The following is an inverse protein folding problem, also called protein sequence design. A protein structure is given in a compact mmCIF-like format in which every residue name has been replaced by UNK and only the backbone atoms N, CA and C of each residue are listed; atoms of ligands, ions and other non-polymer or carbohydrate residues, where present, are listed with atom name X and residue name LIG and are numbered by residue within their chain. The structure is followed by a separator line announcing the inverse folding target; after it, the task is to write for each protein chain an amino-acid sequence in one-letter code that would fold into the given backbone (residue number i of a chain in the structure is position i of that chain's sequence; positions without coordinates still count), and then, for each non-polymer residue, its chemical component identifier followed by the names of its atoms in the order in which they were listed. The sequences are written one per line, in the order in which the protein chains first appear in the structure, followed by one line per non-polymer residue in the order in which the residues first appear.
data_IF_385662421511
#
_entry.id   IF_385662421511
#
_cell.length_a   1.000
_cell.length_b   1.000
_cell.length_c   1.000
_cell.angle_alpha   90.00
_cell.angle_beta   90.00
_cell.angle_gamma   90.00
#
_symmetry.space_group_name_H-M   'P 1'
#
loop_
_entity.id
_entity.type
_entity.pdbx_description
1 polymer ?
#
# COMPACT_ATOMS: atom_id res chain seq x y z
N UNK A 1 -10.25 13.62 18.64
CA UNK A 1 -8.60 13.41 18.47
C UNK A 1 -7.75 12.47 18.14
N UNK A 2 -8.89 10.90 17.75
CA UNK A 2 -8.17 10.10 16.88
C UNK A 2 -7.95 10.74 15.84
N UNK A 3 -8.34 11.18 14.73
CA UNK A 3 -7.76 11.82 13.54
C UNK A 3 -6.38 12.31 13.85
N UNK A 4 -5.82 12.90 14.53
CA UNK A 4 -4.73 13.97 14.93
C UNK A 4 -4.05 12.51 14.74
N UNK A 5 -4.33 11.71 15.90
CA UNK A 5 -3.45 10.13 16.01
C UNK A 5 -3.41 9.53 14.72
N UNK A 6 -4.01 9.51 14.09
CA UNK A 6 -4.33 8.81 12.81
C UNK A 6 -3.41 9.34 12.25
N UNK A 7 -3.59 10.90 11.57
CA UNK A 7 -2.40 11.21 10.83
C UNK A 7 -0.89 11.45 11.13
N UNK A 8 -1.22 11.63 12.38
CA UNK A 8 0.80 11.27 12.67
C UNK A 8 0.99 10.11 12.46
N UNK A 9 0.22 9.32 13.46
CA UNK A 9 0.53 8.00 13.07
C UNK A 9 1.10 7.14 11.77
N UNK A 10 -0.18 7.70 10.80
CA UNK A 10 0.20 7.31 9.26
C UNK A 10 1.15 7.98 8.63
N UNK A 11 1.68 9.45 9.22
CA UNK A 11 2.78 10.19 8.16
C UNK A 11 4.09 9.50 8.84
N UNK A 12 4.15 9.40 9.93
CA UNK A 12 5.52 8.54 10.87
C UNK A 12 5.25 6.78 10.02
N UNK A 13 4.30 6.24 10.72
CA UNK A 13 4.61 4.99 9.65
C UNK A 13 4.79 4.62 8.66
N UNK A 14 4.81 5.51 7.58
CA UNK A 14 4.70 5.56 6.27
C UNK A 14 6.05 5.92 6.00
N UNK A 15 6.72 6.91 7.00
CA UNK A 15 7.84 7.32 6.35
C UNK A 15 8.70 5.92 7.01
N UNK A 16 8.86 5.55 8.17
CA UNK A 16 9.06 4.45 9.00
C UNK A 16 9.64 3.20 7.65
N UNK A 17 8.36 2.88 6.94
CA UNK A 17 8.08 1.68 5.93
C UNK A 17 8.77 1.93 4.82
N UNK A 18 8.94 3.22 4.31
CA UNK A 18 9.98 3.70 2.90
C UNK A 18 11.02 3.78 3.33
N UNK A 19 11.44 4.10 4.28
CA UNK A 19 13.09 4.34 4.58
C UNK A 19 13.00 2.72 4.97
N UNK A 20 12.97 2.07 5.41
CA UNK A 20 12.90 0.62 5.66
C UNK A 20 13.24 -0.29 4.08
N UNK A 21 11.91 0.38 3.24
CA UNK A 21 12.49 -0.32 2.02
C UNK A 21 13.57 0.63 1.36
N UNK A 22 14.31 1.18 1.27
CA UNK A 22 15.35 1.95 0.59
C UNK A 22 16.74 1.34 1.41
N UNK A 23 16.34 0.95 2.98
CA UNK A 23 17.56 0.61 3.06
C UNK A 23 17.40 -1.04 2.90
N UNK A 24 16.44 -1.37 2.06
CA UNK A 24 16.47 -3.14 1.62
C UNK A 24 16.62 -3.06 0.48
N UNK A 25 16.50 -2.09 -0.73
CA UNK A 25 16.48 -2.00 -2.14
C UNK A 25 17.94 -0.93 -2.60
N UNK A 26 18.53 -0.73 -1.51
CA UNK A 26 19.86 0.16 -1.82
C UNK A 26 20.74 -0.38 -2.32
N UNK A 27 20.57 -1.54 -3.03
CA UNK A 27 22.00 -2.56 -3.92
C UNK A 27 21.46 -2.55 -5.10
N UNK A 28 19.97 -2.96 -5.23
CA UNK A 28 19.01 -2.72 -6.40
C UNK A 28 19.30 -1.59 -7.18
N UNK A 29 18.82 -0.26 -6.30
CA UNK A 29 18.32 0.77 -6.43
C UNK A 29 19.78 1.68 -7.45
N UNK A 30 20.66 1.18 -6.65
CA UNK A 30 22.24 1.58 -7.08
C UNK A 30 22.36 1.29 -8.46
N UNK A 31 21.60 0.28 -8.87
CA UNK A 31 21.64 -0.19 -10.62
C UNK A 31 20.86 0.18 -11.42
N UNK A 32 19.96 0.69 -10.74
CA UNK A 32 18.70 1.52 -11.79
C UNK A 32 19.03 2.57 -11.97
N UNK A 33 19.10 3.25 -13.37
CA UNK A 33 19.32 4.57 -13.08
C UNK A 33 18.17 5.41 -13.00
N UNK A 34 17.04 5.28 -12.94
CA UNK A 34 16.33 6.45 -12.24
C UNK A 34 16.10 6.62 -10.90
N UNK A 35 16.61 5.06 -10.18
CA UNK A 35 16.59 5.04 -8.87
C UNK A 35 17.99 5.56 -8.00
N UNK A 36 18.83 5.23 -8.47
CA UNK A 36 20.62 5.76 -8.18
C UNK A 36 20.68 6.76 -7.69
N UNK A 37 19.74 7.69 -7.93
CA UNK A 37 19.76 9.37 -7.40
C UNK A 37 18.93 9.27 -6.33
N UNK A 38 18.84 8.55 -5.70
CA UNK A 38 18.22 8.59 -4.42
C UNK A 38 18.87 8.19 -3.02
N UNK A 39 18.74 9.46 -1.94
CA UNK A 39 19.02 9.29 -1.01
C UNK A 39 20.24 8.48 -0.43
N UNK A 40 20.26 7.15 -0.26
CA UNK A 40 20.91 6.17 0.27
C UNK A 40 21.74 6.10 -1.16
N UNK A 41 21.35 5.39 -2.08
CA UNK A 41 22.35 4.94 -3.31
C UNK A 41 23.22 5.96 -3.61
N UNK A 42 23.10 7.60 -3.78
CA UNK A 42 23.63 8.51 -4.14
C UNK A 42 24.65 8.78 -3.04
N UNK A 43 24.62 8.43 -1.56
CA UNK A 43 25.29 8.43 -0.50
C UNK A 43 25.25 10.02 0.34
N UNK A 44 23.93 10.44 -0.43
CA UNK A 44 23.29 11.46 0.47
C UNK A 44 23.11 11.75 1.81
N UNK A 45 22.99 10.20 2.04
CA UNK A 45 22.59 9.64 3.52
C UNK A 45 22.67 8.49 3.88
N UNK A 46 24.06 8.36 4.94
CA UNK A 46 24.16 7.23 5.18
C UNK A 46 23.71 5.55 5.83
N UNK A 47 23.65 4.86 5.95
CA UNK A 47 22.87 3.79 6.56
C UNK A 47 22.64 3.53 7.87
N UNK A 48 23.32 3.92 8.38
CA UNK A 48 23.21 4.49 10.01
C UNK A 48 22.42 5.15 10.40
N UNK A 49 22.32 7.08 9.98
CA UNK A 49 21.39 8.08 9.68
C UNK A 49 19.81 7.29 9.44
N UNK A 50 19.79 6.57 8.43
CA UNK A 50 18.74 5.86 7.64
C UNK A 50 17.98 5.36 9.03
N UNK A 51 18.99 4.31 9.56
CA UNK A 51 17.91 3.69 11.19
C UNK A 51 17.85 4.08 11.81
N UNK A 52 18.70 5.69 12.33
CA UNK A 52 18.09 6.15 13.20
C UNK A 52 16.65 7.08 13.07
N UNK A 53 16.36 7.52 11.63
CA UNK A 53 15.62 8.06 11.30
C UNK A 53 14.50 6.91 11.35
N UNK A 54 14.33 5.60 10.79
CA UNK A 54 13.04 4.73 11.20
C UNK A 54 12.91 4.26 12.51
N UNK A 55 14.03 4.24 13.52
CA UNK A 55 13.56 4.16 14.86
C UNK A 55 13.09 5.14 15.80
N UNK A 56 13.55 6.78 15.59
CA UNK A 56 12.46 7.42 15.49
C UNK A 56 11.50 7.62 14.69
N UNK A 57 11.00 7.16 13.67
CA UNK A 57 9.49 7.34 13.15
C UNK A 57 8.58 6.54 13.49
N UNK A 58 9.13 4.70 13.83
CA UNK A 58 9.11 4.04 15.11
C UNK A 58 8.10 4.33 16.13
N UNK A 59 9.46 4.66 16.70
CA UNK A 59 8.66 5.29 18.33
C UNK A 59 7.61 6.49 18.37
N UNK A 60 7.98 7.12 17.21
CA UNK A 60 6.60 8.37 17.23
C UNK A 60 5.04 7.79 16.87
N UNK A 61 5.07 6.28 16.10
CA UNK A 61 4.07 5.41 15.62
C UNK A 61 3.90 4.59 16.89
N UNK A 62 4.40 4.13 17.87
CA UNK A 62 4.25 3.40 18.99
C UNK A 62 3.90 4.47 19.83
N UNK A 63 4.04 5.44 20.15
CA UNK A 63 4.00 6.53 21.14
C UNK A 63 2.12 6.79 20.96
N UNK A 64 1.80 7.01 19.63
CA UNK A 64 0.52 7.06 18.63
C UNK A 64 0.44 5.92 19.03
N UNK A 65 0.38 4.39 18.64
CA UNK A 65 -0.18 3.20 19.21
C UNK A 65 -0.71 2.79 20.49
N UNK A 66 0.16 3.27 21.27
CA UNK A 66 -0.14 3.11 22.78
C UNK A 66 -1.29 4.10 23.25
N UNK A 67 -1.99 5.13 22.33
CA UNK A 67 -2.73 5.94 23.29
C UNK A 67 -3.91 5.22 22.69
N UNK A 68 -4.30 4.20 21.92
CA UNK A 68 -5.45 3.26 21.54
C UNK A 68 -6.02 2.08 22.06
N UNK A 69 -6.83 1.28 22.32
CA UNK A 69 -7.46 0.37 22.91
C UNK A 69 -6.65 -0.58 22.95
N UNK A 70 -6.92 -1.73 23.90
CA UNK A 70 -6.19 -2.63 24.26
C UNK A 70 -6.15 -3.75 23.01
N UNK A 71 -7.50 -3.72 22.25
CA UNK A 71 -7.33 -4.69 21.12
C UNK A 71 -6.58 -4.17 19.79
N UNK A 72 -6.80 -2.40 19.59
CA UNK A 72 -5.89 -2.22 18.29
C UNK A 72 -4.55 -1.94 18.36
N UNK A 73 -3.97 -2.31 20.26
CA UNK A 73 -2.55 -2.23 20.18
C UNK A 73 -1.54 -3.83 19.34
N UNK A 74 -2.20 -4.61 20.01
CA UNK A 74 -1.61 -5.75 19.15
C UNK A 74 -1.90 -5.90 17.89
N UNK A 75 -2.97 -5.82 17.29
CA UNK A 75 -3.08 -5.97 15.75
C UNK A 75 -2.10 -4.58 14.87
N UNK A 76 -1.96 -3.30 15.91
CA UNK A 76 -1.12 -2.31 14.62
C UNK A 76 0.32 -3.20 14.74
N UNK A 77 0.78 -3.38 16.09
CA UNK A 77 2.18 -4.99 16.09
C UNK A 77 2.11 -5.66 15.22
N UNK A 78 1.24 -6.34 14.84
CA UNK A 78 0.61 -7.55 13.55
C UNK A 78 1.02 -6.65 12.30
N UNK A 79 0.88 -5.48 12.09
CA UNK A 79 1.02 -4.96 11.02
C UNK A 79 2.53 -4.86 10.44
N UNK A 80 3.61 -4.79 11.45
CA UNK A 80 5.13 -4.70 11.41
C UNK A 80 5.63 -6.31 10.71
N UNK A 81 4.85 -7.27 11.12
CA UNK A 81 5.23 -8.30 10.23
C UNK A 81 5.42 -8.47 8.78
N UNK A 82 3.94 -8.04 8.35
CA UNK A 82 3.81 -7.66 6.82
C UNK A 82 5.16 -6.34 6.43
N UNK A 83 5.06 -5.37 6.94
CA UNK A 83 5.97 -4.34 6.56
C UNK A 83 6.96 -4.55 6.53
N UNK A 84 7.63 -5.87 7.53
CA UNK A 84 8.92 -6.29 7.67
C UNK A 84 9.15 -7.15 6.14
N UNK A 85 8.26 -7.97 5.31
CA UNK A 85 8.21 -8.73 4.44
C UNK A 85 8.17 -8.27 3.45
N UNK A 86 7.74 -7.22 3.25
CA UNK A 86 6.95 -6.86 1.99
C UNK A 86 8.21 -6.25 1.22
N UNK A 87 9.26 -5.71 1.44
CA UNK A 87 10.35 -5.53 0.27
C UNK A 87 11.08 -6.13 -0.06
N UNK A 88 11.35 -7.58 0.20
CA UNK A 88 11.78 -8.60 -0.41
C UNK A 88 10.75 -9.74 -1.03
N UNK A 89 9.76 -9.43 -1.37
CA UNK A 89 8.48 -10.19 -1.94
C UNK A 89 8.80 -9.82 -3.78
N UNK A 90 9.35 -8.90 -4.43
CA UNK A 90 9.42 -8.68 -5.39
C UNK A 90 11.05 -9.56 -5.70
N UNK A 91 11.79 -10.26 -5.16
CA UNK A 91 12.87 -11.40 -5.23
C UNK A 91 11.92 -12.86 -5.50
N UNK A 92 10.72 -12.83 -4.85
CA UNK A 92 10.72 -14.11 -4.70
C UNK A 92 8.75 -14.43 -5.53
N UNK A 93 8.17 -13.17 -5.53
CA UNK A 93 6.38 -13.64 -5.69
C UNK A 93 6.37 -12.78 -6.93
N UNK A 94 5.84 -13.12 -8.21
CA UNK A 94 5.23 -12.03 -9.22
C UNK A 94 3.65 -10.96 -8.89
N UNK A 95 3.76 -11.19 -7.48
CA UNK A 95 2.56 -10.28 -7.05
C UNK A 95 3.02 -9.66 -5.61
N UNK A 96 3.97 -8.83 -5.82
CA UNK A 96 4.78 -8.31 -4.96
C UNK A 96 3.41 -7.10 -3.93
N UNK A 97 2.81 -6.82 -5.27
CA UNK A 97 1.54 -5.57 -4.89
C UNK A 97 0.37 -6.32 -4.33
N UNK A 98 0.29 -7.89 -3.92
CA UNK A 98 -0.37 -8.20 -2.91
C UNK A 98 0.02 -7.83 -1.57
N UNK A 99 1.28 -8.19 -1.47
CA UNK A 99 1.90 -8.16 0.20
C UNK A 99 1.60 -6.60 -0.01
N UNK A 100 2.14 -5.82 -0.43
CA UNK A 100 1.80 -4.15 -0.66
C UNK A 100 0.47 -4.00 -0.48
N UNK A 101 -0.65 -4.62 -0.58
CA UNK A 101 -1.72 -4.13 -0.57
C UNK A 101 -2.28 -4.54 0.66
N UNK A 102 -1.65 -5.88 1.23
CA UNK A 102 -1.58 -6.03 2.69
C UNK A 102 -0.96 -5.54 3.54
N UNK A 103 0.18 -4.59 2.90
CA UNK A 103 0.50 -3.68 4.15
C UNK A 103 0.14 -2.45 4.26
N UNK A 104 -0.51 -1.81 3.47
CA UNK A 104 -0.41 -0.32 3.27
C UNK A 104 -2.34 -0.21 2.76
N UNK A 105 -3.16 -1.47 3.16
CA UNK A 105 -4.47 -1.63 3.62
C UNK A 105 -4.60 -1.48 5.10
N UNK A 106 -3.57 -1.67 5.65
CA UNK A 106 -3.96 -1.88 6.85
C UNK A 106 -4.62 -0.78 7.78
N UNK A 107 -4.69 0.66 7.70
CA UNK A 107 -5.51 1.44 7.92
C UNK A 107 -6.91 1.21 8.59
N UNK A 108 -7.66 0.30 7.13
CA UNK A 108 -8.96 0.18 7.49
C UNK A 108 -9.26 -0.86 8.49
N UNK A 109 -7.87 -1.53 8.98
CA UNK A 109 -8.60 -2.64 10.04
C UNK A 109 -8.18 -1.51 11.19
N UNK A 110 -7.20 -1.12 11.10
CA UNK A 110 -6.94 -0.05 12.57
C UNK A 110 -7.72 1.07 12.73
N UNK A 111 -8.38 1.62 11.69
CA UNK A 111 -9.50 2.44 12.05
C UNK A 111 -10.86 1.72 12.72
N UNK A 112 -11.57 0.76 12.33
CA UNK A 112 -12.68 -0.11 12.81
C UNK A 112 -12.04 -0.50 14.61
N UNK A 113 -10.72 -0.84 15.07
CA UNK A 113 -10.34 -1.45 15.96
C UNK A 113 -10.20 -0.62 16.94
N UNK A 114 -9.80 0.86 16.49
CA UNK A 114 -9.70 1.81 17.55
C UNK A 114 -11.48 2.30 18.13
N UNK A 115 -11.90 2.19 17.16
CA UNK A 115 -13.49 2.99 17.33
C UNK A 115 -14.47 1.83 18.24
N UNK A 116 -14.16 0.14 17.65
CA UNK A 116 -14.83 -0.72 18.04
C UNK A 116 -14.53 -1.59 18.99
N UNK A 117 -13.20 -1.50 19.14
CA UNK A 117 -12.46 -2.68 20.02
C UNK A 117 -12.41 -4.05 19.52
N UNK A 118 -12.75 -4.23 18.11
CA UNK A 118 -13.07 -5.76 17.54
C UNK A 118 -12.70 -5.73 15.76
N UNK A 119 -12.91 -6.67 15.19
CA UNK A 119 -12.61 -6.22 13.74
C UNK A 119 -14.12 -7.18 13.53
N UNK A 120 -15.08 -6.57 12.41
CA UNK A 120 -16.37 -6.91 12.74
C UNK A 120 -16.29 -6.95 10.64
N UNK A 121 -17.16 -7.76 10.09
CA UNK A 121 -17.02 -7.58 8.22
C UNK A 121 -16.95 -6.07 7.43
N UNK A 122 -17.72 -5.25 7.93
CA UNK A 122 -17.27 -4.03 7.27
C UNK A 122 -16.16 -3.69 7.18
N UNK A 123 -14.95 -3.66 8.24
CA UNK A 123 -13.73 -3.73 8.07
C UNK A 123 -12.77 -4.53 7.49
N UNK A 124 -13.53 -5.88 7.50
CA UNK A 124 -12.46 -7.03 7.12
C UNK A 124 -13.01 -6.69 5.11
N UNK A 125 -14.55 -6.27 4.73
CA UNK A 125 -14.56 -6.05 3.20
C UNK A 125 -13.79 -4.44 2.66
N UNK A 126 -13.56 -3.81 3.67
CA UNK A 126 -13.18 -2.11 2.87
C UNK A 126 -11.48 -2.90 3.23
N UNK A 127 -10.64 -3.73 4.10
CA UNK A 127 -9.45 -4.44 3.93
C UNK A 127 -9.39 -4.83 2.50
N UNK A 128 -10.18 -5.75 2.44
CA UNK A 128 -10.29 -6.92 1.23
C UNK A 128 -10.20 -5.91 -0.32
N UNK A 129 -11.36 -5.06 -0.24
CA UNK A 129 -11.70 -4.10 -1.35
C UNK A 129 -10.47 -3.25 -1.56
N UNK A 130 -9.33 -2.17 -0.84
CA UNK A 130 -7.73 -1.95 -0.44
C UNK A 130 -7.36 -2.60 -1.25
N UNK A 131 -7.10 -3.91 -0.84
CA UNK A 131 -6.08 -4.71 -1.56
C UNK A 131 -5.89 -4.88 -2.88
N UNK A 132 -7.07 -5.26 -3.53
CA UNK A 132 -7.60 -5.01 -4.65
C UNK A 132 -7.29 -3.71 -6.02
N UNK A 133 -7.72 -3.17 -4.86
CA UNK A 133 -7.37 -1.38 -5.38
C UNK A 133 -5.92 -1.18 -5.51
N UNK A 134 -5.04 -1.78 -4.58
CA UNK A 134 -3.55 -1.35 -4.45
C UNK A 134 -3.18 -2.13 -5.57
N UNK A 135 -3.68 -3.73 -5.58
CA UNK A 135 -2.97 -4.47 -6.84
C UNK A 135 -3.10 -3.72 -8.21
N UNK A 136 -4.60 -3.06 -8.61
CA UNK A 136 -4.95 -2.31 -9.36
C UNK A 136 -4.04 -1.18 -9.97
N UNK A 137 -3.54 -0.63 -8.66
CA UNK A 137 -3.15 1.18 -9.45
C UNK A 137 -1.64 0.69 -9.33
N UNK A 138 -1.03 -0.32 -8.45
CA UNK A 138 0.48 -0.22 -8.41
C UNK A 138 0.69 -1.28 -9.44
N UNK A 139 -0.09 -2.09 -10.35
CA UNK A 139 0.40 -2.72 -11.62
C UNK A 139 0.18 -1.55 -12.57
N UNK A 140 -0.75 -0.49 -12.53
CA UNK A 140 -0.67 0.60 -13.72
C UNK A 140 0.90 1.13 -13.58
N UNK A 141 1.48 1.37 -12.14
CA UNK A 141 2.61 2.19 -11.86
C UNK A 141 4.13 1.68 -12.23
N UNK A 142 3.42 -0.01 -12.32
CA UNK A 142 4.61 -0.84 -12.24
C UNK A 142 5.19 -1.00 -13.77
N UNK A 143 3.81 -0.90 -15.04
CA UNK A 143 4.00 -0.71 -16.27
C UNK A 143 5.20 0.07 -16.69
N UNK A 144 5.23 1.46 -15.79
CA UNK A 144 6.06 2.63 -16.36
C UNK A 144 7.90 2.29 -15.83
N UNK A 145 8.05 1.13 -15.58
CA UNK A 145 9.25 0.68 -14.83
C UNK A 145 9.22 -0.89 -15.58
N UNK A 146 8.82 -1.55 -16.43
CA UNK A 146 8.61 -2.56 -16.67
C UNK A 146 9.93 -3.48 -17.59
N UNK A 147 11.00 -2.29 -18.38
CA UNK A 147 12.09 -2.25 -19.20
C UNK A 147 13.27 -2.79 -18.10
N UNK A 148 13.23 -1.57 -17.25
CA UNK A 148 13.74 -1.41 -15.92
C UNK A 148 14.15 -2.73 -15.25
N UNK A 149 12.90 -2.84 -14.95
CA UNK A 149 12.52 -4.42 -14.00
C UNK A 149 12.76 -5.87 -14.56
N UNK A 150 12.67 -6.08 -15.91
CA UNK A 150 13.05 -6.67 -17.22
C UNK A 150 14.45 -7.03 -17.07
N UNK A 151 15.38 -5.99 -17.15
CA UNK A 151 16.80 -6.01 -16.78
C UNK A 151 17.49 -6.69 -15.53
N UNK A 152 16.84 -6.31 -14.19
CA UNK A 152 17.42 -6.67 -12.78
C UNK A 152 16.51 -8.07 -12.22
N UNK A 153 15.81 -8.29 -13.41
CA UNK A 153 14.93 -9.60 -13.34
C UNK A 153 13.80 -9.38 -12.31
N UNK A 154 13.35 -8.54 -11.93
CA UNK A 154 11.97 -8.34 -10.43
C UNK A 154 10.95 -8.41 -10.78
N UNK A 155 10.27 -8.66 -10.40
CA UNK A 155 8.61 -9.85 -10.67
C UNK A 155 7.90 -8.40 -10.56
N UNK A 156 6.67 -8.43 -11.33
CA UNK A 156 5.32 -7.60 -10.81
C UNK A 156 4.13 -8.50 -11.29
N UNK A 157 3.13 -7.50 -11.14
CA UNK A 157 1.74 -8.06 -11.74
C UNK A 157 1.85 -7.36 -13.11
N UNK A 158 2.87 -6.36 -13.46
CA UNK A 158 2.84 -5.99 -14.61
C UNK A 158 3.34 -6.65 -15.73
N UNK A 159 4.23 -7.53 -15.57
CA UNK A 159 5.19 -8.64 -16.14
C UNK A 159 3.62 -9.78 -16.43
N UNK A 160 3.02 -10.31 -14.79
CA UNK A 160 2.56 -11.19 -14.94
C UNK A 160 1.13 -11.11 -16.31
N UNK A 161 0.23 -9.74 -16.19
CA UNK A 161 -0.88 -9.53 -17.11
C UNK A 161 -0.24 -9.36 -18.26
N UNK A 162 1.04 -8.38 -18.45
CA UNK A 162 0.91 -8.06 -19.81
C UNK A 162 -0.04 -7.63 -20.39
N UNK A 163 0.18 -7.93 -22.11
CA UNK A 163 -1.45 -7.66 -22.37
C UNK A 163 -2.96 -7.74 -21.97
N UNK A 164 -2.94 -8.65 -21.07
CA UNK A 164 -4.16 -8.75 -20.34
C UNK A 164 -4.08 -7.83 -19.22
N UNK A 165 -4.11 -6.67 -18.85
CA UNK A 165 -3.65 -6.41 -17.63
C UNK A 165 -4.72 -5.21 -17.72
N UNK A 166 -5.32 -4.94 -19.35
CA UNK A 166 -7.07 -4.04 -18.97
C UNK A 166 -8.19 -5.18 -18.23
N UNK A 167 -8.00 -5.93 -18.58
CA UNK A 167 -9.23 -6.94 -18.26
C UNK A 167 -8.81 -7.49 -16.28
N UNK A 168 -7.73 -7.39 -15.93
CA UNK A 168 -7.13 -7.80 -14.95
C UNK A 168 -7.57 -6.82 -13.81
N UNK A 169 -7.17 -5.77 -14.32
CA UNK A 169 -7.44 -3.99 -13.68
C UNK A 169 -9.15 -3.91 -13.77
N UNK A 170 -10.14 -4.48 -14.45
CA UNK A 170 -11.49 -4.56 -14.59
C UNK A 170 -11.93 -5.12 -13.55
N UNK A 171 -11.32 -6.20 -13.46
CA UNK A 171 -11.82 -7.79 -12.26
C UNK A 171 -11.14 -7.14 -11.10
N UNK A 172 -10.21 -6.42 -10.59
CA UNK A 172 -10.11 -5.90 -9.45
C UNK A 172 -10.24 -4.46 -9.19
N UNK A 173 -10.84 -3.35 -9.72
CA UNK A 173 -11.03 -2.40 -9.22
C UNK A 173 -12.76 -2.20 -9.28
N UNK A 174 -13.52 -3.32 -10.15
CA UNK A 174 -14.73 -4.33 -9.92
C UNK A 174 -15.17 -4.87 -8.58
N UNK A 175 -14.23 -5.84 -8.04
CA UNK A 175 -14.16 -6.71 -7.00
C UNK A 175 -13.83 -5.15 -5.89
N UNK A 176 -12.91 -4.40 -5.46
CA UNK A 176 -12.76 -3.56 -4.87
C UNK A 176 -13.87 -2.62 -4.75
N UNK A 177 -14.97 -2.33 -5.90
CA UNK A 177 -16.14 -1.38 -5.67
C UNK A 177 -16.82 -2.35 -4.82
N UNK A 178 -16.96 -3.66 -5.55
CA UNK A 178 -18.00 -4.48 -4.58
C UNK A 178 -17.96 -4.66 -3.08
N UNK A 179 -16.51 -4.83 -2.86
CA UNK A 179 -16.36 -5.00 -1.22
C UNK A 179 -16.31 -3.89 -0.35
N UNK A 180 -16.17 -2.38 -1.19
CA UNK A 180 -16.90 -1.51 -0.65
C UNK A 180 -18.06 -0.63 -0.30
N UNK A 181 -19.13 -1.31 -1.31
CA UNK A 181 -20.34 -1.79 -1.49
C UNK A 181 -20.87 -2.41 -0.25
N UNK A 182 -20.38 -3.42 -0.30
CA UNK A 182 -20.88 -4.44 0.76
C UNK A 182 -20.56 -3.66 2.15
N UNK A 183 -19.08 -3.59 2.62
CA UNK A 183 -18.71 -2.50 3.62
C UNK A 183 -19.71 -1.68 4.28
N UNK A 184 -19.74 -0.47 3.40
CA UNK A 184 -20.87 0.59 3.05
C UNK A 184 -21.93 0.39 3.73
N UNK A 185 -22.55 -0.68 2.92
CA UNK A 185 -23.99 -1.42 3.36
C UNK A 185 -24.04 -2.08 4.40
N UNK A 186 -23.21 -2.94 5.20
CA UNK A 186 -22.77 -3.18 6.84
C UNK A 186 -22.96 -2.34 7.55
N UNK A 187 -21.91 -1.82 7.43
CA UNK A 187 -22.02 -0.53 8.63
C UNK A 187 -22.68 0.38 8.24
N UNK A 188 -24.03 0.44 7.42
CA UNK A 188 -24.85 1.44 7.24
C UNK A 188 -24.71 2.70 7.29
N UNK A 189 -23.72 2.99 6.09
CA UNK A 189 -23.42 4.61 6.01
C UNK A 189 -23.83 5.24 5.60
N UNK A 190 -24.17 6.54 5.99
CA UNK A 190 -25.35 7.44 5.33
C UNK A 190 -24.84 7.36 3.62
N UNK A 191 -26.44 7.45 2.91
CA UNK A 191 -26.21 7.83 1.68
C UNK A 191 -25.33 8.92 0.79
N UNK A 192 -24.89 9.60 1.38
CA UNK A 192 -23.89 10.54 0.79
C UNK A 192 -22.99 10.15 0.70
N UNK A 193 -22.49 8.98 1.35
CA UNK A 193 -21.01 8.00 1.53
C UNK A 193 -20.89 7.40 0.22
N UNK A 194 -21.88 6.96 -0.69
CA UNK A 194 -22.11 6.57 -2.26
C UNK A 194 -21.87 7.69 -3.21
N UNK A 195 -21.99 8.39 -2.72
CA UNK A 195 -21.26 9.79 -4.39
C UNK A 195 -19.48 9.35 -3.82
N UNK A 196 -18.95 9.37 -2.99
CA UNK A 196 -17.66 8.80 -3.03
C UNK A 196 -17.54 7.64 -3.95
N UNK A 197 -17.99 6.10 -3.68
CA UNK A 197 -17.94 5.03 -4.09
C UNK A 197 -18.16 5.12 -5.95
N UNK A 198 -19.28 6.04 -5.86
CA UNK A 198 -19.06 6.98 -7.98
C UNK A 198 -18.11 7.32 -8.15
N UNK A 199 -17.67 8.24 -7.42
CA UNK A 199 -16.48 9.26 -7.97
C UNK A 199 -15.11 8.72 -7.78
N UNK A 200 -14.72 7.22 -7.05
CA UNK A 200 -14.06 6.22 -6.91
C UNK A 200 -13.98 5.46 -8.62
N UNK A 201 -15.24 4.91 -8.66
CA UNK A 201 -15.53 4.15 -9.81
C UNK A 201 -15.41 4.62 -10.99
N UNK A 202 -15.73 6.27 -11.31
CA UNK A 202 -15.41 7.01 -12.66
C UNK A 202 -13.91 7.03 -12.58
N UNK A 203 -13.29 7.46 -11.94
CA UNK A 203 -11.98 7.31 -11.66
C UNK A 203 -11.59 6.18 -11.61
N UNK A 204 -11.22 5.03 -11.60
CA UNK A 204 -10.97 3.94 -11.70
C UNK A 204 -11.11 3.09 -13.15
N UNK A 205 -12.31 3.57 -13.76
CA UNK A 205 -12.87 3.23 -15.12
C UNK A 205 -11.82 4.05 -16.20
N UNK A 206 -11.92 5.60 -15.54
CA UNK A 206 -10.84 6.26 -16.23
C UNK A 206 -9.51 5.67 -16.46
N UNK A 207 -8.70 5.18 -15.37
CA UNK A 207 -7.06 5.35 -15.36
C UNK A 207 -7.38 4.08 -16.03
N UNK A 208 -8.36 2.71 -16.44
CA UNK A 208 -8.39 1.82 -17.23
C UNK A 208 -8.65 2.23 -18.90
N UNK A 209 -9.76 2.58 -19.24
CA UNK A 209 -9.48 3.60 -20.87
C UNK A 209 -8.17 4.32 -20.92
N UNK A 210 -7.87 5.30 -20.04
CA UNK A 210 -6.86 6.19 -20.58
C UNK A 210 -5.11 5.66 -20.09
N UNK A 211 -5.55 4.28 -19.61
CA UNK A 211 -3.93 3.03 -19.75
C UNK A 211 -3.29 2.74 -21.05
N UNK A 212 -2.44 3.38 -21.23
CA UNK A 212 -1.15 2.50 -22.59
C UNK A 212 -0.33 1.60 -21.72
N UNK A 213 -0.43 0.45 -21.62
CA UNK A 213 0.61 -0.34 -21.08
C UNK A 213 2.07 -0.21 -21.88
N UNK A 214 2.19 0.78 -23.31
CA UNK A 214 3.04 0.33 -23.60
C UNK A 214 3.88 2.03 -23.83
N UNK A 215 3.24 2.86 -22.98
CA UNK A 215 3.89 4.30 -23.30
C UNK A 215 4.29 4.59 -21.28
N UNK A 216 5.34 4.82 -21.11
CA UNK A 216 6.06 4.99 -19.90
C UNK A 216 5.02 6.07 -19.37
N UNK A 217 5.09 7.19 -20.03
CA UNK A 217 5.05 8.46 -19.70
C UNK A 217 3.07 8.57 -19.62
#
# INVERSE_FOLDING_TARGET
WYLVLFFVGAVAMRGAGCTYNDLADEDIDNQVERTRSRPLPAGKVTRRQAWIFVIIQALVGLAVLLQFNSFAIPLGIASLVIVAVYPFMKRITNWPQFVLGLAFSWGALMGWAVEFGDIDDPAIMLYIGSILWVIGYDTIYAHQDKEDDAIVGVRSTARLFGDNTKMWLSGLYGGALICFAIAFASAQVPIVALAGLIAAGAHMGRQIIRLDINNPD
#
